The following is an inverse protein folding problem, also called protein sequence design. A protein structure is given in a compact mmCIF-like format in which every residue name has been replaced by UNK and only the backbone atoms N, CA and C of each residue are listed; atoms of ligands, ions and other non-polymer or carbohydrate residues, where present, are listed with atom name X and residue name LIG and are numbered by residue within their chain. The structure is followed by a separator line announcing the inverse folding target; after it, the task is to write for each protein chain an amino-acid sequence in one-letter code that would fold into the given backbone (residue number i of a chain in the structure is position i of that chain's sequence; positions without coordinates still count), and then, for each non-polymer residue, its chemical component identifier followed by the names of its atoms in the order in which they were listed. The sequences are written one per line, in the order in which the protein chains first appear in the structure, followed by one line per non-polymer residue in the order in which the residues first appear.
data_IF_243220871594
#
_entry.id   IF_243220871594
#
_cell.length_a   1.000
_cell.length_b   1.000
_cell.length_c   1.000
_cell.angle_alpha   90.00
_cell.angle_beta   90.00
_cell.angle_gamma   90.00
#
_symmetry.space_group_name_H-M   'P 1'
#
loop_
_entity.id
_entity.type
_entity.pdbx_description
1 polymer ?
#
# COMPACT_ATOMS: atom_id res chain seq x y z
N UNK A 1 -15.98 -42.98 -50.03
CA UNK A 1 -15.72 -41.62 -49.87
C UNK A 1 -15.17 -41.29 -50.85
N UNK A 2 -15.60 -39.88 -51.73
CA UNK A 2 -15.89 -39.25 -53.34
C UNK A 2 -16.62 -38.60 -53.42
N UNK A 3 -16.13 -37.79 -52.45
CA UNK A 3 -16.74 -35.84 -52.71
C UNK A 3 -15.95 -35.00 -52.00
N UNK A 4 -15.10 -34.89 -53.14
CA UNK A 4 -14.07 -33.47 -53.06
C UNK A 4 -13.36 -33.05 -54.53
N UNK A 5 -14.18 -33.73 -55.34
CA UNK A 5 -13.28 -33.13 -57.00
C UNK A 5 -14.73 -31.69 -57.58
N UNK A 6 -15.72 -31.82 -56.73
CA UNK A 6 -16.40 -30.63 -57.16
C UNK A 6 -16.25 -29.00 -56.82
N UNK A 7 -15.92 -29.06 -55.45
CA UNK A 7 -15.55 -27.95 -54.70
C UNK A 7 -14.04 -27.80 -55.30
N UNK A 8 -12.91 -28.39 -55.20
CA UNK A 8 -11.66 -27.84 -55.79
C UNK A 8 -12.01 -27.48 -57.76
N UNK A 9 -12.44 -27.50 -58.39
CA UNK A 9 -12.98 -27.00 -59.94
C UNK A 9 -13.37 -26.03 -59.52
N UNK A 10 -14.33 -25.62 -58.27
CA UNK A 10 -15.23 -24.48 -58.08
C UNK A 10 -13.97 -23.51 -57.58
N UNK A 11 -13.01 -23.89 -56.59
CA UNK A 11 -11.69 -23.13 -56.03
C UNK A 11 -10.56 -22.55 -56.76
N UNK A 12 -10.73 -23.41 -58.24
CA UNK A 12 -10.16 -22.96 -59.60
C UNK A 12 -10.48 -21.99 -60.26
N UNK A 13 -12.03 -22.21 -60.71
CA UNK A 13 -12.87 -20.73 -60.92
C UNK A 13 -12.43 -19.41 -60.37
N UNK A 14 -12.86 -19.66 -59.07
CA UNK A 14 -12.72 -18.34 -58.39
C UNK A 14 -11.21 -17.44 -58.58
N UNK A 15 -10.29 -18.41 -58.56
CA UNK A 15 -8.65 -18.10 -58.52
C UNK A 15 -8.52 -17.17 -59.57
N UNK A 16 -8.98 -17.80 -60.74
CA UNK A 16 -8.66 -17.53 -62.05
C UNK A 16 -9.40 -16.12 -62.36
N UNK A 17 -10.75 -16.28 -61.66
CA UNK A 17 -11.30 -15.02 -61.35
C UNK A 17 -10.76 -13.73 -60.96
N UNK A 18 -9.99 -13.78 -59.79
CA UNK A 18 -9.11 -13.04 -59.34
C UNK A 18 -8.13 -12.20 -60.10
N UNK A 19 -7.20 -13.77 -60.49
CA UNK A 19 -6.00 -13.02 -60.93
C UNK A 19 -7.06 -11.98 -62.64
N UNK A 20 -7.77 -12.57 -63.39
CA UNK A 20 -8.40 -11.47 -63.82
C UNK A 20 -8.67 -9.85 -63.74
N UNK A 21 -9.38 -10.15 -62.36
CA UNK A 21 -9.32 -8.27 -61.74
C UNK A 21 -8.55 -8.12 -61.21
N UNK A 22 -7.49 -8.24 -61.11
CA UNK A 22 -5.85 -7.75 -60.58
C UNK A 22 -5.29 -7.36 -61.91
N UNK A 23 -5.50 -7.72 -62.88
CA UNK A 23 -4.95 -6.94 -64.27
C UNK A 23 -3.32 -6.96 -64.01
N UNK A 24 -2.92 -8.03 -64.06
CA UNK A 24 -1.05 -8.23 -64.27
C UNK A 24 -0.27 -8.98 -64.92
N UNK A 25 -0.73 -8.08 -66.69
CA UNK A 25 0.04 -8.81 -67.61
C UNK A 25 1.39 -8.69 -67.20
N UNK A 26 2.13 -10.18 -67.27
CA UNK A 26 3.55 -9.84 -66.65
C UNK A 26 4.56 -9.72 -68.35
N UNK A 27 5.07 -8.42 -68.34
CA UNK A 27 5.58 -7.86 -68.99
C UNK A 27 7.40 -7.17 -68.76
N UNK A 28 8.20 -7.20 -69.21
CA UNK A 28 9.86 -6.73 -68.27
C UNK A 28 10.18 -5.49 -69.19
N UNK A 29 10.16 -4.24 -68.43
CA UNK A 29 10.73 -3.31 -69.15
C UNK A 29 11.78 -2.70 -68.25
N UNK A 30 12.76 -2.25 -68.68
CA UNK A 30 14.47 -1.89 -67.73
C UNK A 30 14.07 -0.36 -67.87
N UNK A 31 15.13 0.09 -66.84
CA UNK A 31 14.68 1.20 -66.50
C UNK A 31 15.17 2.85 -67.04
N UNK A 32 14.53 3.39 -66.37
CA UNK A 32 14.79 4.84 -66.64
C UNK A 32 14.43 5.71 -65.72
N UNK A 33 15.82 6.66 -65.11
CA UNK A 33 15.61 7.77 -64.31
C UNK A 33 14.61 8.65 -64.09
N UNK A 34 13.86 8.80 -63.51
CA UNK A 34 13.57 9.96 -62.62
C UNK A 34 14.05 10.52 -61.03
N UNK A 35 14.97 11.45 -61.02
CA UNK A 35 15.33 11.99 -59.86
C UNK A 35 14.29 12.48 -59.20
N UNK A 36 13.62 12.76 -58.30
CA UNK A 36 13.19 13.91 -57.47
C UNK A 36 12.20 13.51 -56.07
N UNK A 37 13.13 13.82 -55.24
CA UNK A 37 12.38 14.67 -53.88
C UNK A 37 11.19 13.37 -53.23
N UNK A 38 11.87 13.19 -51.69
CA UNK A 38 11.81 12.80 -50.89
C UNK A 38 12.41 11.64 -49.83
N UNK A 39 13.75 11.99 -49.40
CA UNK A 39 14.44 10.83 -48.01
C UNK A 39 13.42 11.19 -46.90
N UNK A 40 12.96 10.48 -46.32
CA UNK A 40 12.20 10.65 -45.32
C UNK A 40 13.55 10.54 -43.68
N UNK A 41 14.59 11.15 -43.71
CA UNK A 41 15.40 11.29 -43.07
C UNK A 41 15.31 11.12 -41.28
N UNK A 42 13.50 10.60 -41.37
CA UNK A 42 13.37 11.00 -39.80
C UNK A 42 13.27 9.62 -39.34
N UNK A 43 13.35 8.37 -39.59
CA UNK A 43 12.65 6.97 -39.21
C UNK A 43 13.87 6.49 -38.56
N UNK A 44 15.51 6.99 -39.45
CA UNK A 44 16.78 6.27 -38.27
C UNK A 44 17.18 6.62 -37.15
N UNK A 45 17.52 8.25 -37.42
CA UNK A 45 17.32 8.56 -36.23
C UNK A 45 16.26 8.61 -34.33
N UNK A 46 15.18 7.42 -34.84
CA UNK A 46 14.09 7.44 -34.41
C UNK A 46 14.43 5.69 -34.19
N UNK A 47 14.94 5.53 -35.05
CA UNK A 47 15.26 4.02 -34.44
C UNK A 47 16.46 3.73 -33.94
N UNK A 48 16.89 4.49 -33.95
CA UNK A 48 18.41 4.97 -33.33
C UNK A 48 18.32 5.28 -31.28
N UNK A 49 17.44 5.80 -30.93
CA UNK A 49 16.50 6.30 -29.97
C UNK A 49 15.89 5.10 -29.55
N UNK A 50 15.20 4.31 -30.03
CA UNK A 50 14.30 3.33 -29.49
C UNK A 50 15.02 1.78 -29.48
N UNK A 51 16.05 2.19 -30.21
CA UNK A 51 17.71 0.87 -29.70
C UNK A 51 18.22 1.30 -28.66
N UNK A 52 18.43 2.72 -28.02
CA UNK A 52 19.43 2.96 -27.00
C UNK A 52 18.44 3.11 -25.59
N UNK A 53 16.87 3.08 -26.19
CA UNK A 53 16.42 2.92 -24.94
C UNK A 53 15.93 1.68 -24.87
N UNK A 54 15.92 0.69 -25.66
CA UNK A 54 15.83 -0.67 -25.28
C UNK A 54 16.91 -1.47 -25.17
N UNK A 55 18.49 -1.07 -25.02
CA UNK A 55 19.52 -1.52 -24.67
C UNK A 55 19.53 -0.40 -23.01
N UNK A 56 19.62 0.29 -22.46
CA UNK A 56 19.28 1.00 -21.52
C UNK A 56 18.71 0.17 -20.51
N UNK A 57 16.94 -0.07 -21.15
CA UNK A 57 16.24 -1.09 -20.36
C UNK A 57 16.52 -2.78 -20.71
N UNK A 58 17.22 -2.81 -21.16
CA UNK A 58 18.29 -4.28 -20.67
C UNK A 58 19.13 -4.24 -20.07
N UNK A 59 19.94 -3.17 -19.79
CA UNK A 59 20.96 -2.96 -18.50
C UNK A 59 20.22 -3.14 -17.26
N UNK A 60 18.97 -2.37 -17.01
CA UNK A 60 18.33 -2.38 -15.84
C UNK A 60 17.74 -3.25 -16.14
N UNK A 61 17.43 -4.88 -16.93
CA UNK A 61 16.93 -6.41 -16.54
C UNK A 61 17.88 -6.75 -16.02
N UNK A 62 19.21 -6.92 -16.61
CA UNK A 62 20.66 -7.45 -16.34
C UNK A 62 21.11 -7.02 -14.95
N UNK A 63 20.93 -5.73 -14.72
CA UNK A 63 21.27 -5.20 -12.80
C UNK A 63 20.15 -5.83 -12.21
N UNK A 64 18.84 -5.94 -12.44
CA UNK A 64 17.70 -6.70 -11.46
C UNK A 64 18.03 -8.01 -11.67
N UNK A 65 18.14 -9.38 -12.50
CA UNK A 65 18.86 -10.05 -12.94
C UNK A 65 20.04 -10.60 -11.91
N UNK A 66 20.91 -9.38 -11.88
CA UNK A 66 21.96 -9.93 -10.66
C UNK A 66 21.48 -9.94 -9.72
N UNK A 67 20.43 -8.98 -9.16
CA UNK A 67 19.70 -8.53 -8.03
C UNK A 67 19.03 -9.87 -7.75
N UNK A 68 18.27 -10.53 -8.78
CA UNK A 68 17.53 -11.53 -8.45
C UNK A 68 18.40 -12.94 -8.20
N UNK A 69 19.19 -13.11 -9.00
CA UNK A 69 20.33 -14.32 -8.73
C UNK A 69 21.41 -13.88 -7.06
N UNK A 70 21.24 -12.78 -6.51
CA UNK A 70 21.51 -12.62 -5.24
C UNK A 70 20.45 -12.83 -4.87
N UNK A 71 19.88 -12.76 -4.47
CA UNK A 71 18.47 -12.44 -3.29
C UNK A 71 18.38 -14.34 -3.58
N UNK A 72 18.17 -14.95 -5.10
CA UNK A 72 17.45 -16.10 -4.90
C UNK A 72 18.44 -17.46 -4.32
N UNK A 73 19.79 -16.90 -4.88
CA UNK A 73 20.90 -18.39 -4.22
C UNK A 73 20.62 -18.44 -2.67
N UNK A 74 20.50 -17.77 -1.83
CA UNK A 74 20.23 -18.15 -0.83
C UNK A 74 18.83 -18.56 -0.69
N UNK A 75 17.99 -17.95 -0.97
CA UNK A 75 16.57 -19.04 -1.45
C UNK A 75 16.85 -20.51 -1.48
N UNK A 76 17.14 -20.83 -2.34
CA UNK A 76 17.94 -21.84 -3.50
C UNK A 76 18.47 -23.17 -2.41
N UNK A 77 19.70 -22.78 -1.76
CA UNK A 77 20.56 -22.98 -0.64
C UNK A 77 19.65 -23.28 0.58
N UNK A 78 18.43 -22.50 1.30
CA UNK A 78 17.12 -22.80 1.93
C UNK A 78 16.61 -23.68 1.41
N UNK A 79 16.42 -24.08 0.27
CA UNK A 79 15.11 -25.30 -0.18
C UNK A 79 15.95 -26.09 -0.31
N UNK A 80 17.32 -26.45 -0.01
CA UNK A 80 17.66 -27.51 -0.43
C UNK A 80 17.86 -28.11 1.25
N UNK A 81 17.49 -27.54 2.27
CA UNK A 81 17.74 -27.82 3.74
C UNK A 81 16.21 -27.81 4.50
N UNK A 82 15.06 -27.57 3.06
CA UNK A 82 13.99 -27.56 3.96
C UNK A 82 13.09 -28.69 3.62
N UNK A 83 13.57 -29.77 2.87
CA UNK A 83 12.53 -31.01 2.58
C UNK A 83 12.45 -31.85 3.93
N UNK A 84 13.24 -31.91 4.75
CA UNK A 84 13.04 -32.87 6.39
C UNK A 84 11.90 -31.33 6.75
N UNK A 85 11.69 -30.06 7.11
CA UNK A 85 10.43 -29.29 7.44
C UNK A 85 9.54 -28.99 6.58
N UNK A 86 9.45 -29.80 5.65
CA UNK A 86 7.95 -29.07 4.69
C UNK A 86 7.17 -29.94 5.37
N UNK A 87 7.00 -31.32 6.00
CA UNK A 87 6.01 -31.66 7.10
C UNK A 87 5.71 -30.96 8.13
N UNK A 88 6.49 -30.79 8.62
CA UNK A 88 5.99 -29.94 9.76
C UNK A 88 5.43 -28.01 9.78
N UNK A 89 5.80 -28.13 8.01
CA UNK A 89 4.80 -26.71 7.72
C UNK A 89 4.05 -27.05 7.39
N UNK A 90 3.39 -28.29 6.54
CA UNK A 90 2.29 -28.36 6.49
C UNK A 90 1.01 -28.54 7.61
N UNK A 91 1.46 -28.88 8.87
CA UNK A 91 0.56 -28.86 10.04
C UNK A 91 0.40 -27.48 10.59
N UNK A 92 1.35 -26.31 10.23
CA UNK A 92 1.75 -25.10 10.89
C UNK A 92 1.22 -24.38 10.14
N UNK A 93 0.63 -24.62 8.69
CA UNK A 93 -0.01 -23.59 7.65
C UNK A 93 -2.05 -24.32 7.86
N UNK A 94 -1.82 -25.68 7.89
CA UNK A 94 -2.96 -25.56 8.42
C UNK A 94 -3.54 -25.35 9.44
N UNK A 95 -3.26 -25.61 10.55
CA UNK A 95 -3.44 -24.98 11.76
C UNK A 95 -3.70 -23.20 11.38
N UNK A 96 -2.77 -22.62 11.30
CA UNK A 96 -2.94 -21.13 10.32
C UNK A 96 -4.12 -20.85 9.71
N UNK A 97 -4.68 -21.79 8.48
CA UNK A 97 -5.79 -21.89 7.92
C UNK A 97 -7.05 -22.15 8.76
N UNK A 98 -6.73 -22.76 9.75
CA UNK A 98 -8.35 -22.75 10.89
C UNK A 98 -8.29 -21.33 11.52
N UNK A 99 -6.83 -21.06 12.30
CA UNK A 99 -6.81 -20.02 13.22
C UNK A 99 -7.36 -18.63 12.29
N UNK A 100 -7.07 -18.38 10.56
CA UNK A 100 -7.51 -17.55 9.65
C UNK A 100 -9.15 -17.77 9.39
N UNK A 101 -9.74 -18.91 10.07
CA UNK A 101 -11.25 -18.95 9.39
C UNK A 101 -12.04 -18.22 9.86
N UNK A 102 -11.89 -17.23 10.94
CA UNK A 102 -12.61 -16.37 10.93
C UNK A 102 -12.67 -14.89 10.21
N UNK A 103 -11.68 -15.17 9.15
CA UNK A 103 -11.25 -14.27 8.39
C UNK A 103 -11.89 -14.09 7.11
N UNK A 104 -12.15 -15.66 7.26
CA UNK A 104 -12.76 -16.04 5.53
C UNK A 104 -14.46 -15.65 5.09
N UNK A 105 -15.18 -14.64 5.64
CA UNK A 105 -16.55 -14.03 5.20
C UNK A 105 -15.61 -12.54 4.49
N UNK A 106 -14.74 -12.22 5.14
CA UNK A 106 -14.11 -11.11 4.20
C UNK A 106 -12.72 -11.38 3.43
N UNK A 107 -12.18 -12.57 3.67
CA UNK A 107 -11.21 -12.74 2.88
C UNK A 107 -11.47 -13.28 1.71
N UNK A 108 -12.91 -14.33 1.59
CA UNK A 108 -13.57 -14.57 -0.21
C UNK A 108 -13.86 -14.02 -1.36
N UNK A 109 -14.66 -12.41 -0.71
CA UNK A 109 -15.07 -12.14 -1.60
C UNK A 109 -14.02 -10.47 -1.98
N UNK A 110 -12.65 -10.44 -1.37
CA UNK A 110 -11.41 -9.88 -2.04
C UNK A 110 -11.03 -10.92 -2.53
N UNK A 111 -10.83 -12.05 -2.57
CA UNK A 111 -10.21 -13.28 -3.14
C UNK A 111 -10.69 -13.41 -4.57
N UNK A 112 -12.12 -13.27 -4.65
CA UNK A 112 -12.96 -13.20 -5.67
C UNK A 112 -12.93 -12.07 -6.80
N UNK A 113 -12.85 -11.20 -6.32
CA UNK A 113 -12.34 -9.74 -6.66
C UNK A 113 -10.74 -10.00 -7.69
N UNK A 114 -10.21 -10.10 -6.58
CA UNK A 114 -8.48 -10.32 -7.18
C UNK A 114 -8.60 -11.42 -8.17
N UNK A 115 -9.12 -12.76 -7.97
CA UNK A 115 -9.20 -13.65 -8.89
C UNK A 115 -9.74 -13.27 -10.11
N UNK A 116 -11.13 -12.05 -10.26
CA UNK A 116 -11.87 -11.57 -11.25
C UNK A 116 -10.50 -11.02 -12.28
N UNK A 117 -10.08 -9.43 -11.48
CA UNK A 117 -8.96 -8.62 -11.86
C UNK A 117 -7.87 -9.20 -12.57
N UNK A 118 -7.25 -10.44 -11.98
CA UNK A 118 -6.09 -11.18 -12.23
C UNK A 118 -6.49 -11.72 -13.93
N UNK A 119 -7.81 -12.36 -13.73
CA UNK A 119 -7.99 -13.16 -15.11
C UNK A 119 -8.27 -12.14 -15.93
N UNK A 120 -8.57 -10.83 -15.61
CA UNK A 120 -8.82 -9.49 -16.41
C UNK A 120 -7.77 -9.29 -17.08
N UNK A 121 -6.74 -9.38 -16.39
CA UNK A 121 -5.32 -8.63 -16.85
C UNK A 121 -4.62 -9.85 -17.08
N UNK A 122 -4.00 -10.89 -16.70
CA UNK A 122 -3.50 -12.16 -17.29
C UNK A 122 -4.06 -13.03 -18.33
N UNK A 123 -5.18 -12.91 -18.62
CA UNK A 123 -5.81 -13.33 -20.11
C UNK A 123 -6.03 -12.42 -20.95
N UNK A 124 -6.00 -13.01 -22.52
CA UNK A 124 -6.63 -12.25 -23.50
C UNK A 124 -7.42 -13.07 -24.17
N UNK A 125 -8.60 -12.39 -24.18
CA UNK A 125 -9.65 -12.98 -25.49
C UNK A 125 -9.12 -13.71 -26.91
N UNK A 126 -9.06 -14.82 -27.02
CA UNK A 126 -8.62 -14.60 -28.96
C UNK A 126 -9.45 -14.64 -29.86
N UNK A 127 -9.21 -14.20 -30.84
CA UNK A 127 -9.55 -14.25 -31.91
C UNK A 127 -11.24 -14.76 -32.43
N UNK A 128 -11.25 -15.83 -31.96
CA UNK A 128 -12.50 -16.87 -31.84
C UNK A 128 -13.34 -16.89 -30.37
N UNK A 129 -12.80 -15.47 -29.81
CA UNK A 129 -14.09 -15.55 -28.61
C UNK A 129 -14.33 -16.37 -27.61
N UNK A 130 -13.13 -17.84 -27.66
CA UNK A 130 -13.91 -18.82 -26.73
C UNK A 130 -12.62 -19.28 -26.25
N UNK A 131 -11.37 -18.71 -26.27
CA UNK A 131 -10.28 -19.51 -25.18
C UNK A 131 -9.13 -18.54 -24.62
N UNK A 132 -9.02 -18.17 -23.22
CA UNK A 132 -8.16 -17.43 -22.98
C UNK A 132 -6.83 -17.47 -22.84
N UNK A 133 -6.11 -17.09 -23.80
CA UNK A 133 -4.87 -17.28 -23.93
C UNK A 133 -4.22 -16.54 -23.18
N UNK A 134 -3.51 -16.54 -22.32
CA UNK A 134 -2.51 -16.57 -20.76
C UNK A 134 -1.36 -15.61 -21.59
N UNK A 135 -0.88 -14.30 -21.28
CA UNK A 135 -0.10 -13.66 -22.10
C UNK A 135 1.14 -13.30 -21.07
N UNK A 136 1.87 -13.97 -21.54
CA UNK A 136 3.10 -14.46 -20.45
C UNK A 136 3.73 -13.04 -20.04
N UNK A 137 4.04 -11.96 -20.58
CA UNK A 137 4.42 -10.84 -19.82
C UNK A 137 3.55 -10.08 -18.93
N UNK A 138 2.18 -9.85 -19.64
CA UNK A 138 1.15 -9.99 -18.53
C UNK A 138 0.74 -10.12 -17.41
N UNK A 139 0.57 -11.68 -17.37
CA UNK A 139 0.96 -12.75 -16.19
C UNK A 139 1.70 -12.23 -15.53
N UNK A 140 3.00 -12.30 -16.17
CA UNK A 140 3.68 -11.72 -15.26
C UNK A 140 4.58 -10.77 -14.12
N UNK A 141 3.35 -9.51 -15.33
CA UNK A 141 3.53 -8.29 -14.29
C UNK A 141 2.27 -8.16 -13.36
N UNK A 142 1.01 -9.01 -13.89
CA UNK A 142 0.08 -9.35 -12.74
C UNK A 142 0.79 -9.73 -11.56
N UNK A 143 1.29 -10.43 -11.27
CA UNK A 143 2.10 -11.63 -10.74
C UNK A 143 3.16 -10.49 -9.88
N UNK A 144 3.88 -10.23 -10.27
CA UNK A 144 4.89 -8.86 -9.84
C UNK A 144 3.87 -7.78 -9.22
N UNK A 145 2.67 -7.26 -9.80
CA UNK A 145 2.01 -5.92 -9.02
C UNK A 145 1.35 -6.71 -7.91
N UNK A 146 1.12 -8.08 -7.86
CA UNK A 146 0.32 -8.55 -6.70
C UNK A 146 1.83 -8.86 -5.46
N UNK A 147 2.24 -9.28 -5.75
CA UNK A 147 3.46 -9.55 -4.88
C UNK A 147 3.88 -7.95 -4.33
N UNK A 148 3.79 -7.01 -4.46
CA UNK A 148 3.75 -5.39 -4.31
C UNK A 148 2.96 -5.30 -3.52
N UNK A 149 1.69 -5.35 -3.65
CA UNK A 149 0.19 -4.80 -3.45
C UNK A 149 0.19 -6.01 -1.62
N UNK A 150 0.76 -6.98 -1.98
CA UNK A 150 1.22 -8.04 -0.78
C UNK A 150 2.50 -7.48 0.11
N UNK A 151 2.91 -7.48 -0.15
CA UNK A 151 4.09 -6.70 0.80
C UNK A 151 3.87 -5.45 1.52
N UNK A 152 3.28 -4.34 0.75
CA UNK A 152 2.51 -2.91 1.12
C UNK A 152 1.96 -3.68 1.93
N UNK A 153 0.43 -4.00 1.38
CA UNK A 153 -0.39 -4.80 2.50
C UNK A 153 0.08 -5.29 3.97
N UNK A 154 0.77 -6.14 3.52
CA UNK A 154 1.84 -7.11 4.95
C UNK A 154 2.37 -5.70 6.22
N UNK A 155 3.33 -5.30 5.11
CA UNK A 155 4.33 -4.30 5.96
C UNK A 155 3.72 -3.15 6.55
N UNK A 156 2.86 -2.17 5.65
CA UNK A 156 1.93 -0.84 5.91
C UNK A 156 0.23 -1.08 6.42
N UNK A 157 -0.56 -1.91 5.32
CA UNK A 157 -1.60 -2.05 5.46
C UNK A 157 -2.01 -2.91 7.42
N UNK A 158 -1.45 -3.68 6.94
CA UNK A 158 -2.12 -4.78 8.92
C UNK A 158 -1.52 -3.69 9.44
N UNK A 159 -0.05 -3.19 9.62
CA UNK A 159 0.07 -2.73 11.16
C UNK A 159 -1.36 -1.39 11.29
N UNK A 160 -1.01 -0.70 10.16
CA UNK A 160 -2.10 0.51 10.30
C UNK A 160 -3.63 0.08 10.64
N UNK A 161 -4.07 -0.54 10.13
CA UNK A 161 -5.55 -1.07 10.37
C UNK A 161 -5.31 -1.88 11.78
N UNK A 162 -4.18 -2.87 12.52
CA UNK A 162 -4.56 -2.75 13.19
C UNK A 162 -4.45 -1.97 14.71
N UNK A 163 -3.24 -0.92 14.45
CA UNK A 163 -3.44 0.87 15.32
C UNK A 163 -4.73 0.94 14.96
N UNK A 164 -5.46 1.24 13.80
CA UNK A 164 -6.57 2.04 14.00
C UNK A 164 -7.75 1.08 14.72
N UNK A 165 -8.15 -0.07 15.02
CA UNK A 165 -8.87 -0.96 15.25
C UNK A 165 -8.21 -0.43 16.72
N UNK A 166 -7.43 -0.84 17.68
CA UNK A 166 -6.62 -0.28 18.86
C UNK A 166 -7.12 0.93 19.71
N UNK A 167 -6.66 1.72 18.47
CA UNK A 167 -7.25 2.84 19.09
C UNK A 167 -8.48 3.64 18.90
N UNK A 168 -9.16 3.13 18.05
CA UNK A 168 -11.05 3.23 17.87
C UNK A 168 -11.74 2.41 19.07
N UNK A 169 -10.68 1.13 19.61
CA UNK A 169 -11.75 0.38 20.70
C UNK A 169 -11.18 1.49 21.84
N UNK A 170 -10.19 1.88 21.89
CA UNK A 170 -9.55 2.84 23.06
C UNK A 170 -10.46 3.89 23.42
N UNK A 171 -10.62 4.18 22.22
CA UNK A 171 -10.79 6.21 22.26
C UNK A 171 -12.46 5.71 22.69
N UNK A 172 -12.90 4.07 22.18
CA UNK A 172 -14.76 4.35 22.21
C UNK A 172 -14.80 3.65 23.69
N UNK A 173 -13.93 3.37 24.68
CA UNK A 173 -13.38 2.82 26.07
C UNK A 173 -13.44 3.53 27.04
N UNK A 174 -12.76 4.01 26.48
CA UNK A 174 -11.78 4.73 27.66
C UNK A 174 -11.57 6.57 27.50
N UNK A 175 -11.88 7.03 26.66
CA UNK A 175 -12.02 8.60 26.70
C UNK A 175 -12.48 9.17 27.82
N UNK A 176 -11.70 9.93 28.55
CA UNK A 176 -11.79 10.86 29.55
C UNK A 176 -11.85 12.43 29.23
N UNK A 177 -12.69 13.06 29.41
CA UNK A 177 -12.73 14.28 28.39
C UNK A 177 -12.35 15.11 30.42
N UNK A 178 -11.64 16.47 29.83
CA UNK A 178 -11.45 17.47 30.84
C UNK A 178 -10.89 17.16 31.99
N UNK A 179 -9.80 16.23 32.35
CA UNK A 179 -9.26 15.92 33.04
C UNK A 179 -8.63 16.83 34.11
N UNK A 180 -8.53 17.31 35.33
CA UNK A 180 -7.60 18.32 36.02
C UNK A 180 -5.94 16.98 36.09
N UNK A 181 -5.17 17.67 35.48
CA UNK A 181 -3.68 17.47 36.01
C UNK A 181 -2.77 18.36 35.48
N UNK A 182 -1.82 18.21 36.87
CA UNK A 182 -0.70 18.88 36.67
C UNK A 182 0.14 18.64 35.32
N UNK A 183 0.29 19.35 34.56
CA UNK A 183 1.57 18.20 33.55
C UNK A 183 2.56 19.12 33.36
N UNK A 184 3.80 18.81 33.23
CA UNK A 184 5.39 19.43 33.21
C UNK A 184 6.10 18.59 31.69
N UNK A 185 6.23 19.72 31.02
CA UNK A 185 6.79 19.71 30.18
C UNK A 185 7.07 18.25 28.42
N UNK A 186 6.56 18.67 27.55
CA UNK A 186 6.55 17.97 26.56
C UNK A 186 7.67 17.59 25.49
N UNK A 187 8.21 16.33 25.95
CA UNK A 187 9.60 15.85 25.20
C UNK A 187 9.40 14.89 24.00
N UNK A 188 9.95 15.29 22.97
CA UNK A 188 9.95 14.34 21.49
C UNK A 188 10.64 13.02 22.11
N UNK A 189 9.95 11.72 21.93
CA UNK A 189 10.75 10.58 22.32
C UNK A 189 11.89 10.58 20.99
N UNK A 190 13.31 9.99 21.58
CA UNK A 190 14.16 9.43 20.57
C UNK A 190 14.16 9.85 19.23
N UNK A 191 14.45 10.55 18.86
CA UNK A 191 14.44 11.26 16.89
C UNK A 191 13.71 11.12 16.58
N UNK A 192 12.34 10.20 16.83
CA UNK A 192 11.04 9.96 15.98
C UNK A 192 9.94 11.27 16.57
N UNK A 193 9.99 12.15 15.76
CA UNK A 193 9.19 13.73 15.84
C UNK A 193 7.68 13.23 15.71
N UNK A 194 7.11 11.54 15.66
CA UNK A 194 5.83 11.44 15.76
C UNK A 194 5.39 11.68 17.15
N UNK A 195 6.23 11.51 18.52
CA UNK A 195 5.77 10.76 19.63
C UNK A 195 6.36 11.93 20.59
N UNK A 196 5.40 12.49 21.48
CA UNK A 196 5.92 12.87 22.46
C UNK A 196 5.18 12.59 23.75
N UNK A 197 6.14 12.75 24.67
CA UNK A 197 6.03 12.23 25.97
C UNK A 197 6.17 12.97 27.04
N UNK A 198 5.12 13.61 28.19
CA UNK A 198 4.31 14.49 28.89
C UNK A 198 4.37 13.61 30.26
N UNK A 199 5.15 14.14 31.32
CA UNK A 199 4.53 14.00 32.51
C UNK A 199 3.79 14.29 33.46
N UNK A 200 2.44 13.99 33.60
CA UNK A 200 1.73 14.66 34.48
C UNK A 200 1.53 13.66 36.25
N UNK A 201 0.86 14.54 37.23
CA UNK A 201 0.56 14.37 38.31
C UNK A 201 -1.23 14.32 38.33
N UNK A 202 -1.30 13.61 39.38
CA UNK A 202 -2.66 13.86 39.53
C UNK A 202 -3.23 14.54 40.83
N UNK A 203 -1.91 14.93 41.33
CA UNK A 203 -1.84 15.70 42.79
C UNK A 203 -0.29 16.23 43.17
N UNK A 204 -0.27 17.15 43.61
CA UNK A 204 0.79 17.58 44.25
C UNK A 204 1.18 17.45 45.54
N UNK A 205 2.49 17.32 45.82
CA UNK A 205 3.81 16.46 44.82
C UNK A 205 3.66 15.50 44.59
N UNK A 206 4.17 15.58 43.17
CA UNK A 206 4.40 13.99 42.72
C UNK A 206 5.18 12.93 43.29
N UNK A 207 4.16 12.08 43.02
CA UNK A 207 5.20 10.89 43.94
C UNK A 207 5.16 9.55 42.91
N UNK A 208 5.92 8.88 42.82
CA UNK A 208 5.84 6.78 42.32
C UNK A 208 4.17 6.85 41.94
N UNK A 209 3.39 6.85 42.59
CA UNK A 209 2.26 6.79 42.90
C UNK A 209 1.09 7.51 42.13
N UNK A 210 1.50 8.75 42.19
CA UNK A 210 0.17 9.54 41.50
C UNK A 210 0.53 10.21 40.26
N UNK A 211 1.95 9.83 39.66
CA UNK A 211 3.04 10.21 38.45
C UNK A 211 1.98 9.73 37.16
N UNK A 212 1.31 9.82 36.09
CA UNK A 212 1.03 9.35 34.82
C UNK A 212 2.14 9.85 33.63
N UNK A 213 3.26 8.82 33.59
CA UNK A 213 3.54 9.07 32.24
C UNK A 213 2.23 8.95 30.46
N UNK A 214 2.26 10.02 30.02
CA UNK A 214 1.03 10.34 28.71
C UNK A 214 2.22 10.42 27.51
N UNK A 215 1.27 9.71 26.80
CA UNK A 215 1.99 9.90 25.52
C UNK A 215 1.21 10.96 24.32
N UNK A 216 1.69 11.25 23.40
CA UNK A 216 0.80 12.31 22.17
C UNK A 216 1.37 11.49 20.86
N UNK A 217 0.40 11.23 20.27
CA UNK A 217 1.40 10.43 18.75
C UNK A 217 0.04 11.07 17.93
N UNK A 218 0.52 10.83 16.78
CA UNK A 218 -0.61 11.26 15.55
C UNK A 218 -1.72 9.99 15.57
N UNK A 219 -2.53 9.87 15.29
CA UNK A 219 -3.67 9.16 15.23
C UNK A 219 -4.45 9.54 13.80
N UNK A 220 -4.63 8.83 12.72
CA UNK A 220 -5.40 9.26 11.86
C UNK A 220 -7.46 9.54 12.42
N UNK A 221 -7.46 8.33 13.14
CA UNK A 221 -8.76 8.41 13.63
C UNK A 221 -9.40 9.99 14.24
N UNK A 222 -8.35 10.25 15.26
CA UNK A 222 -8.24 11.67 15.92
C UNK A 222 -8.18 12.73 14.29
N UNK A 223 -7.38 13.01 13.74
CA UNK A 223 -7.15 13.42 12.66
C UNK A 223 -8.04 13.78 11.63
N UNK A 224 -8.97 12.47 11.92
CA UNK A 224 -10.33 12.34 10.96
C UNK A 224 -11.37 13.14 12.18
N UNK A 225 -11.63 12.88 12.86
CA UNK A 225 -12.63 13.18 14.16
C UNK A 225 -12.39 14.95 13.99
N UNK A 226 -11.58 15.47 14.41
CA UNK A 226 -10.96 16.71 14.45
C UNK A 226 -11.22 17.21 13.35
N UNK A 227 -10.78 16.94 12.12
CA UNK A 227 -11.02 17.14 10.56
C UNK A 227 -12.57 17.47 10.69
N UNK A 228 -13.32 16.54 11.00
CA UNK A 228 -14.93 16.60 10.92
C UNK A 228 -15.43 17.64 11.77
N UNK A 229 -15.18 17.68 12.66
CA UNK A 229 -15.20 18.88 14.24
C UNK A 229 -14.85 20.30 14.01
N UNK A 230 -14.16 20.75 13.42
CA UNK A 230 -13.25 21.83 13.61
C UNK A 230 -12.56 22.54 11.98
N UNK A 231 -12.63 21.39 11.42
CA UNK A 231 -11.63 21.60 10.01
C UNK A 231 -10.45 21.33 10.02
N UNK A 232 -9.48 21.34 11.61
CA UNK A 232 -7.99 21.21 11.26
C UNK A 232 -8.25 19.42 11.74
N UNK A 233 -6.84 18.81 10.79
CA UNK A 233 -6.05 18.01 10.98
C UNK A 233 -5.56 17.98 12.37
N UNK A 234 -5.44 16.77 13.53
CA UNK A 234 -4.78 17.08 15.11
C UNK A 234 -3.10 16.39 14.42
N UNK A 235 -2.69 17.59 14.85
CA UNK A 235 -1.15 17.44 15.05
C UNK A 235 -0.34 17.23 16.65
N UNK A 236 0.25 16.39 16.94
CA UNK A 236 0.89 15.94 18.31
C UNK A 236 1.41 17.48 18.46
N UNK A 237 2.69 17.99 17.85
CA UNK A 237 3.57 18.98 17.87
C UNK A 237 2.34 20.31 18.77
N UNK A 238 0.90 20.11 17.90
CA UNK A 238 0.18 21.32 18.52
C UNK A 238 -0.08 21.09 20.14
N UNK A 239 -0.33 19.94 20.71
CA UNK A 239 -0.92 19.86 21.64
C UNK A 239 0.66 19.69 22.68
N UNK A 240 1.73 18.97 21.84
CA UNK A 240 3.10 19.49 22.73
C UNK A 240 3.25 20.32 23.50
N UNK A 241 3.02 21.86 22.68
CA UNK A 241 3.33 22.99 22.50
C UNK A 241 2.79 23.41 23.48
N UNK A 242 1.37 23.57 23.52
CA UNK A 242 0.35 24.02 24.19
C UNK A 242 1.14 23.87 25.90
N UNK A 243 1.50 22.83 26.17
CA UNK A 243 2.20 22.26 27.69
C UNK A 243 3.35 23.25 28.03
N UNK A 244 3.18 23.75 28.62
CA UNK A 244 4.49 24.19 29.47
C UNK A 244 5.42 23.65 30.22
N UNK A 245 6.69 23.88 29.97
CA UNK A 245 7.75 23.74 30.69
C UNK A 245 8.23 23.35 32.07
N UNK A 246 7.45 24.76 32.42
CA UNK A 246 7.10 24.35 34.18
C UNK A 246 5.55 23.63 34.65
N UNK A 247 5.88 23.03 35.65
CA UNK A 247 4.29 22.74 36.28
C UNK A 247 3.33 23.26 36.05
N UNK A 248 2.11 23.25 35.48
CA UNK A 248 0.95 23.71 35.31
C UNK A 248 -0.12 22.85 35.51
N UNK A 249 -1.73 23.64 36.30
CA UNK A 249 -2.42 22.91 36.43
C UNK A 249 -3.32 22.77 34.80
N UNK A 250 -3.41 21.95 34.03
CA UNK A 250 -4.43 21.67 32.84
C UNK A 250 -5.21 20.61 32.94
N UNK A 251 -6.05 21.05 31.98
CA UNK A 251 -7.64 20.25 31.65
C UNK A 251 -6.89 19.13 30.44
N UNK A 252 -6.79 18.18 30.68
CA UNK A 252 -6.67 17.22 29.31
C UNK A 252 -8.03 16.30 28.95
N UNK A 253 -8.12 16.18 27.99
CA UNK A 253 -8.58 15.07 27.52
C UNK A 253 -7.46 13.91 26.90
N UNK A 254 -8.08 12.13 27.65
CA UNK A 254 -7.48 11.82 27.29
C UNK A 254 -8.22 10.40 27.09
N UNK A 255 -7.62 9.01 26.13
CA UNK A 255 -7.29 7.89 26.03
C UNK A 255 -6.67 7.14 26.18
N UNK A 256 -7.30 5.58 26.29
CA UNK A 256 -6.42 4.94 27.10
C UNK A 256 -6.23 4.15 28.44
N UNK A 257 -5.74 2.99 28.46
CA UNK A 257 -5.52 2.24 29.77
C UNK A 257 -3.87 1.86 30.29
N UNK A 258 -3.57 2.85 31.61
CA UNK A 258 -2.25 2.85 32.10
C UNK A 258 -2.07 1.26 32.63
N UNK A 259 -0.94 0.57 31.68
CA UNK A 259 -0.42 -0.61 31.87
C UNK A 259 0.85 -0.62 31.54
N UNK A 260 1.40 -0.56 33.26
CA UNK A 260 3.28 -0.52 33.29
C UNK A 260 3.53 -2.72 32.40
N UNK A 261 3.03 -3.48 33.14
CA UNK A 261 3.38 -4.78 32.37
C UNK A 261 3.27 -4.69 30.69
N UNK A 262 2.44 -4.07 30.17
CA UNK A 262 2.42 -4.16 28.62
C UNK A 262 3.02 -2.82 28.30
N UNK A 263 3.59 -1.55 28.56
CA UNK A 263 4.56 -0.79 28.29
C UNK A 263 3.07 0.15 27.50
N UNK A 264 1.94 0.28 27.84
CA UNK A 264 0.34 1.09 27.46
C UNK A 264 0.25 2.02 28.76
N UNK A 265 0.55 3.52 27.93
CA UNK A 265 0.23 4.54 28.54
C UNK A 265 -0.52 5.38 27.86
N UNK A 266 -1.31 6.00 28.69
CA UNK A 266 -2.64 7.03 28.37
C UNK A 266 -2.25 8.06 27.17
N UNK A 267 -2.83 8.00 26.07
CA UNK A 267 -2.79 9.12 24.88
C UNK A 267 -3.55 10.27 25.21
N UNK A 268 -2.89 11.91 25.10
CA UNK A 268 -3.48 13.33 25.47
C UNK A 268 -3.70 13.11 23.74
N UNK A 269 -5.29 13.51 23.70
CA UNK A 269 -5.32 14.01 22.55
C UNK A 269 -6.35 15.67 22.45
N UNK A 270 -6.14 16.35 23.40
CA UNK A 270 -6.24 17.93 23.89
C UNK A 270 -5.92 18.50 25.05
N UNK A 271 -5.19 19.38 24.96
CA UNK A 271 -5.15 19.75 26.46
C UNK A 271 -5.19 21.54 26.47
N UNK A 272 -5.69 21.60 27.53
CA UNK A 272 -6.02 23.24 28.14
C UNK A 272 -4.91 23.68 29.24
N UNK A 273 -4.03 25.06 29.15
CA UNK A 273 -3.21 24.87 30.34
C UNK A 273 -3.42 26.08 30.73
N UNK A 274 -3.41 27.12 31.86
CA UNK A 274 -4.30 27.75 32.43
C UNK A 274 -2.60 28.48 32.68
N UNK A 275 -1.88 29.57 33.33
CA UNK A 275 -0.73 29.67 34.29
C UNK A 275 -1.56 30.08 35.33
N UNK A 276 -0.34 29.47 36.00
CA UNK A 276 -0.24 29.17 37.70
C UNK A 276 -0.88 30.66 38.19
N UNK A 277 -0.78 31.42 37.84
CA UNK A 277 -0.67 33.45 38.17
C UNK A 277 -2.15 33.22 38.73
N UNK A 278 -3.23 32.53 38.02
CA UNK A 278 -4.39 32.84 37.57
C UNK A 278 -5.60 31.72 38.67
N UNK A 279 -4.66 31.02 39.48
CA UNK A 279 -5.63 29.82 39.98
C UNK A 279 -4.97 29.29 40.83
N UNK A 280 -5.16 30.15 42.71
CA UNK A 280 -5.78 29.36 43.31
C UNK A 280 -6.86 28.75 43.69
N UNK A 281 -7.44 27.65 43.05
CA UNK A 281 -8.76 26.68 43.20
C UNK A 281 -8.65 25.91 42.06
N UNK A 282 -8.78 24.61 41.64
CA UNK A 282 -8.72 23.47 40.97
C UNK A 282 -10.21 23.83 40.50
N UNK A 283 -11.18 25.20 40.01
CA UNK A 283 -12.55 25.19 39.70
C UNK A 283 -13.07 26.08 38.11
N UNK A 284 -11.99 27.03 38.22
CA UNK A 284 -12.33 28.12 37.33
C UNK A 284 -11.52 27.83 36.02
N UNK A 285 -11.99 27.07 35.32
CA UNK A 285 -12.07 26.83 33.60
C UNK A 285 -12.76 27.41 33.69
N UNK A 286 -13.16 28.58 32.29
CA UNK A 286 -13.96 29.08 31.61
C UNK A 286 -14.49 27.60 31.13
N UNK A 287 -15.98 27.57 31.05
CA UNK A 287 -16.79 26.68 30.18
C UNK A 287 -16.42 26.69 29.08
N UNK A 288 -16.06 25.25 28.26
CA UNK A 288 -15.69 25.54 26.74
C UNK A 288 -16.81 25.81 25.77
N UNK A 289 -16.29 26.97 24.88
CA UNK A 289 -16.75 27.63 24.71
C UNK A 289 -17.97 26.63 23.53
N UNK A 290 -19.64 26.45 23.19
CA UNK A 290 -20.09 26.11 22.87
C UNK A 290 -19.61 25.66 21.33
#
# INVERSE_FOLDING_TARGET
MTTNKREDEEMLKRLERLQRQTGAAPGPAKPKDVANDAKPKSTLAEAEEALEQAKRAGRVFNEVAGVWDAVTKPIKIGWTYAKPTYEIGKHAVIKAGEALSFLAPVARPLWNGYMALFNRAAYTKDENGDRTVLNKPRALAAVALSLVVAFTGATQGLPFAGNMLYDGTMMATTTQIDKPVYLTGANPYDNSDDIFYVKGCEELPCTDSNSVLYRIRDNFLLSAYRFTTTGHAFWPEDVGAAIPEETSACLISTYGVRNRVLGMYPHITSVQCAPNSAQGQPGSFPAPAP
#
